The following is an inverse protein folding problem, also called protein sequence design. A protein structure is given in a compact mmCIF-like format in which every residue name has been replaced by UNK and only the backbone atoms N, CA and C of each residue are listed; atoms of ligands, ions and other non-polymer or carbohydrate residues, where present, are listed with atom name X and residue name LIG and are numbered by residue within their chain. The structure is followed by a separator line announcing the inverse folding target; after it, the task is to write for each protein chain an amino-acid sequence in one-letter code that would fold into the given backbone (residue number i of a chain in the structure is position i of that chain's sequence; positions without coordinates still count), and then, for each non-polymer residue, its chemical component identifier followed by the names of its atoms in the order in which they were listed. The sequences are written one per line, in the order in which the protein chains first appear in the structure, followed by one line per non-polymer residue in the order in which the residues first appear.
data_IF_123850761731
#
_entry.id   IF_123850761731
#
_cell.length_a   1.000
_cell.length_b   1.000
_cell.length_c   1.000
_cell.angle_alpha   90.00
_cell.angle_beta   90.00
_cell.angle_gamma   90.00
#
_symmetry.space_group_name_H-M   'P 1'
#
loop_
_entity.id
_entity.type
_entity.pdbx_description
1 polymer ?
#
# COMPACT_ATOMS: atom_id res chain seq x y z
N UNK A 1 -30.43 17.96 8.15
CA UNK A 1 -29.28 17.66 7.46
C UNK A 1 -29.34 16.15 6.69
N UNK A 2 -29.11 15.99 5.70
CA UNK A 2 -29.29 14.83 4.51
C UNK A 2 -27.71 14.46 4.39
N UNK A 3 -27.57 13.15 5.20
CA UNK A 3 -26.30 12.37 5.33
C UNK A 3 -26.13 12.19 4.05
N UNK A 4 -25.23 12.66 3.01
CA UNK A 4 -24.52 12.35 2.25
C UNK A 4 -24.18 10.73 1.93
N UNK A 5 -25.00 9.85 1.45
CA UNK A 5 -24.53 8.57 1.11
C UNK A 5 -23.66 8.89 0.07
N UNK A 6 -22.33 8.17 1.13
CA UNK A 6 -20.93 7.63 0.23
C UNK A 6 -21.49 6.90 -0.83
N UNK A 7 -21.31 6.72 -2.03
CA UNK A 7 -21.47 6.09 -3.27
C UNK A 7 -20.30 5.18 -3.43
N UNK A 8 -20.57 3.41 -3.48
CA UNK A 8 -19.26 2.67 -3.34
C UNK A 8 -19.07 1.78 -5.08
N UNK A 9 -18.02 1.77 -5.38
CA UNK A 9 -17.77 1.38 -6.84
C UNK A 9 -16.90 -0.16 -6.24
N UNK A 10 -17.75 -1.41 -6.98
CA UNK A 10 -16.91 -2.40 -7.35
C UNK A 10 -15.68 -2.56 -8.13
N UNK A 11 -14.13 -3.20 -7.65
CA UNK A 11 -13.17 -3.08 -8.50
C UNK A 11 -13.12 -4.61 -7.83
N UNK A 12 -12.53 -5.57 -9.26
CA UNK A 12 -12.54 -6.97 -8.88
C UNK A 12 -10.76 -7.16 -8.95
N UNK A 13 -10.99 -7.90 -8.20
CA UNK A 13 -9.34 -8.69 -7.32
C UNK A 13 -9.04 -9.35 -9.02
N UNK A 14 -7.33 -8.90 -9.68
CA UNK A 14 -6.92 -8.81 -11.06
C UNK A 14 -6.90 -10.38 -11.31
N UNK A 15 -5.88 -11.24 -10.36
CA UNK A 15 -5.37 -12.14 -10.83
C UNK A 15 -5.37 -12.85 -8.86
N UNK A 16 -4.63 -14.28 -9.03
CA UNK A 16 -4.36 -14.95 -8.04
C UNK A 16 -5.77 -15.64 -7.56
N UNK A 17 -5.76 -16.23 -6.13
CA UNK A 17 -6.60 -17.46 -5.51
C UNK A 17 -8.21 -16.48 -5.72
N UNK A 18 -8.27 -15.28 -5.06
CA UNK A 18 -9.53 -14.18 -4.92
C UNK A 18 -9.64 -13.98 -6.59
N UNK A 19 -9.18 -14.20 -7.31
CA UNK A 19 -9.92 -13.56 -9.39
C UNK A 19 -10.87 -13.29 -9.24
N UNK A 20 -11.46 -11.90 -9.33
CA UNK A 20 -13.03 -12.23 -9.94
C UNK A 20 -13.77 -11.53 -8.38
N UNK A 21 -13.65 -11.99 -7.59
CA UNK A 21 -13.84 -11.04 -6.51
C UNK A 21 -14.04 -9.84 -6.03
N UNK A 22 -14.79 -9.24 -5.85
CA UNK A 22 -15.50 -7.70 -5.68
C UNK A 22 -14.82 -6.99 -4.64
N UNK A 23 -14.24 -6.00 -4.48
CA UNK A 23 -13.90 -4.85 -3.51
C UNK A 23 -14.47 -3.53 -3.63
N UNK A 24 -15.19 -3.32 -2.43
CA UNK A 24 -16.12 -1.99 -2.44
C UNK A 24 -15.04 -1.27 -2.52
N UNK A 25 -15.31 0.12 -3.18
CA UNK A 25 -13.40 1.42 -3.30
C UNK A 25 -14.61 2.73 -3.13
N UNK A 26 -14.86 3.40 -2.73
CA UNK A 26 -15.55 4.58 -2.40
C UNK A 26 -15.46 5.39 -3.70
N UNK A 27 -16.52 6.26 -3.98
CA UNK A 27 -16.60 6.73 -5.32
C UNK A 27 -16.31 8.15 -4.80
N UNK A 28 -14.39 8.26 -5.07
CA UNK A 28 -13.77 9.49 -5.60
C UNK A 28 -13.94 9.97 -6.89
N UNK A 29 -13.12 10.73 -7.43
CA UNK A 29 -13.27 11.37 -8.98
C UNK A 29 -11.91 10.71 -9.55
N UNK A 30 -11.48 9.73 -9.22
CA UNK A 30 -10.36 9.05 -10.03
C UNK A 30 -11.16 8.32 -11.03
N UNK A 31 -10.50 7.98 -12.09
CA UNK A 31 -10.66 7.03 -13.58
C UNK A 31 -10.36 5.24 -13.00
N UNK A 32 -11.29 4.89 -12.93
CA UNK A 32 -11.36 3.44 -12.50
C UNK A 32 -10.63 3.00 -13.20
N UNK A 33 -10.03 2.91 -14.10
CA UNK A 33 -8.98 2.41 -15.43
C UNK A 33 -7.88 2.73 -15.19
N UNK A 34 -7.35 3.97 -14.41
CA UNK A 34 -5.76 4.49 -14.15
C UNK A 34 -5.22 3.48 -12.59
N UNK A 35 -6.57 3.51 -11.64
CA UNK A 35 -6.04 2.43 -10.77
C UNK A 35 -5.58 1.09 -11.03
N UNK A 36 -6.79 0.46 -12.08
CA UNK A 36 -6.60 -0.81 -12.09
C UNK A 36 -5.18 -1.33 -12.57
N UNK A 37 -5.11 -0.59 -13.56
CA UNK A 37 -3.70 -0.65 -14.72
C UNK A 37 -2.33 -0.64 -13.37
N UNK A 38 -2.96 0.52 -13.03
CA UNK A 38 -1.23 0.97 -11.64
C UNK A 38 -1.15 -0.45 -10.86
N UNK A 39 -2.63 -0.73 -10.24
CA UNK A 39 -2.37 -1.92 -9.45
C UNK A 39 -1.65 -3.58 -10.02
N UNK A 40 -2.37 -3.80 -11.40
CA UNK A 40 -1.76 -4.71 -12.30
C UNK A 40 -0.28 -4.03 -12.69
N UNK A 41 0.36 -3.29 -12.86
CA UNK A 41 1.42 -3.13 -13.13
C UNK A 41 2.15 -3.20 -12.09
N UNK A 42 2.29 -2.62 -10.66
CA UNK A 42 2.69 -3.35 -9.31
C UNK A 42 3.04 -4.76 -9.39
N UNK A 43 1.65 -5.11 -9.50
CA UNK A 43 1.72 -6.65 -8.84
C UNK A 43 2.95 -7.24 -10.36
N UNK A 44 2.61 -6.85 -11.35
CA UNK A 44 3.57 -7.39 -12.32
C UNK A 44 5.30 -7.29 -12.29
N UNK A 45 5.17 -6.36 -11.30
CA UNK A 45 6.94 -6.02 -10.93
C UNK A 45 7.38 -6.94 -9.87
N UNK A 46 6.51 -7.40 -9.15
CA UNK A 46 6.63 -8.04 -8.05
C UNK A 46 6.15 -9.24 -7.92
N UNK A 47 5.58 -10.31 -9.07
CA UNK A 47 5.15 -11.26 -8.96
C UNK A 47 5.59 -12.67 -8.71
N UNK A 48 6.65 -12.80 -8.22
CA UNK A 48 7.86 -14.07 -7.79
C UNK A 48 8.02 -13.63 -6.48
N UNK A 49 8.27 -12.23 -6.35
CA UNK A 49 8.69 -12.43 -4.72
C UNK A 49 8.09 -11.84 -3.31
N UNK A 50 6.11 -11.66 -4.07
CA UNK A 50 5.49 -11.48 -3.40
C UNK A 50 4.66 -12.60 -2.92
N UNK A 51 5.09 -14.06 -3.14
CA UNK A 51 4.42 -15.42 -2.92
C UNK A 51 5.39 -15.74 -1.27
N UNK A 52 4.70 -15.74 -0.73
CA UNK A 52 5.33 -16.22 0.47
C UNK A 52 5.46 -15.20 2.11
N UNK A 53 5.78 -14.03 1.02
CA UNK A 53 6.04 -12.34 2.03
C UNK A 53 4.76 -12.09 2.33
N UNK A 54 5.22 -11.02 3.55
CA UNK A 54 4.14 -9.74 4.19
C UNK A 54 4.25 -8.99 3.52
N UNK A 55 2.82 -8.10 3.09
CA UNK A 55 2.88 -7.03 2.63
C UNK A 55 2.43 -6.21 3.65
N UNK A 56 2.68 -5.13 3.49
CA UNK A 56 2.11 -3.81 4.30
C UNK A 56 1.59 -2.47 3.76
N UNK A 57 0.51 -2.41 3.58
CA UNK A 57 -0.27 -1.02 2.67
C UNK A 57 -0.97 -0.02 4.18
N UNK A 58 0.30 1.07 3.80
CA UNK A 58 0.04 2.01 4.94
C UNK A 58 -0.85 2.99 4.15
N UNK A 59 -1.80 3.42 4.73
CA UNK A 59 -2.82 4.33 4.39
C UNK A 59 -3.94 3.29 3.45
N UNK A 60 -4.26 2.66 3.93
CA UNK A 60 -4.75 1.20 3.20
C UNK A 60 -5.94 1.64 2.60
N UNK A 61 -7.22 2.66 3.25
CA UNK A 61 -8.23 2.73 2.63
C UNK A 61 -9.34 1.27 2.08
N UNK A 62 -9.53 1.53 1.41
CA UNK A 62 -10.42 0.02 0.98
C UNK A 62 -9.37 -1.11 0.86
N UNK A 63 -8.35 -1.17 1.10
CA UNK A 63 -7.11 -2.74 1.56
C UNK A 63 -7.01 -3.01 0.20
N UNK A 64 -7.48 -2.38 -1.31
CA UNK A 64 -7.57 -2.94 -2.42
C UNK A 64 -5.78 -3.21 -2.93
N UNK A 65 -4.76 -2.62 -2.13
CA UNK A 65 -3.62 -3.51 -2.84
C UNK A 65 -3.45 -4.98 -1.65
N UNK A 66 -3.31 -4.72 -0.45
CA UNK A 66 -2.83 -6.07 0.28
C UNK A 66 -3.98 -6.88 -0.25
N UNK A 67 -5.23 -6.71 -0.55
CA UNK A 67 -6.25 -7.84 -0.65
C UNK A 67 -5.68 -8.62 -1.91
N UNK A 68 -5.21 -7.95 -3.07
CA UNK A 68 -4.41 -8.26 -3.58
C UNK A 68 -3.16 -8.79 -3.46
N UNK A 69 -1.88 -8.35 -2.90
CA UNK A 69 -1.19 -9.10 -2.37
C UNK A 69 -1.50 -10.42 -2.16
N UNK A 70 -2.24 -11.16 -1.25
CA UNK A 70 -2.75 -12.13 -0.91
C UNK A 70 -3.60 -13.11 -1.70
N UNK A 71 -4.45 -12.81 -2.72
CA UNK A 71 -4.73 -13.17 -4.11
C UNK A 71 -3.33 -13.89 -4.78
N UNK A 72 -2.12 -12.99 -4.74
CA UNK A 72 -1.17 -13.17 -5.41
C UNK A 72 -0.55 -14.11 -4.81
N UNK A 73 -0.35 -14.63 -3.47
CA UNK A 73 0.28 -15.22 -2.74
C UNK A 73 1.13 -14.75 -1.62
N UNK A 74 0.55 -13.83 -1.26
CA UNK A 74 1.57 -12.96 -0.29
C UNK A 74 1.06 -14.03 1.11
N UNK A 75 1.57 -14.23 2.26
CA UNK A 75 1.32 -15.23 3.54
C UNK A 75 0.77 -14.00 4.43
N UNK A 76 0.99 -13.25 4.68
CA UNK A 76 0.02 -12.03 5.54
C UNK A 76 -0.14 -10.43 4.77
N UNK A 77 -1.10 -10.04 5.06
CA UNK A 77 -1.27 -8.74 4.45
C UNK A 77 -1.33 -7.90 5.99
N UNK A 78 -0.72 -6.49 6.20
CA UNK A 78 -0.55 -5.38 7.53
C UNK A 78 -1.79 -4.21 6.58
N UNK A 79 -2.96 -3.64 7.37
CA UNK A 79 -3.48 -2.78 6.44
C UNK A 79 -3.80 -1.59 7.89
N UNK A 80 -3.01 -0.38 7.43
CA UNK A 80 -2.84 0.79 8.60
C UNK A 80 -3.74 1.86 8.07
N UNK A 81 -5.09 2.10 8.95
CA UNK A 81 -6.48 3.09 8.18
C UNK A 81 -6.39 3.88 9.56
N UNK A 82 -6.31 4.85 9.28
CA UNK A 82 -6.93 5.46 10.53
C UNK A 82 -8.45 6.51 10.51
N UNK A 83 -8.89 6.27 8.98
CA UNK A 83 -10.18 6.91 8.64
C UNK A 83 -11.52 6.05 8.99
N UNK A 84 -12.50 6.27 10.14
CA UNK A 84 -12.79 5.67 10.72
C UNK A 84 -14.46 4.63 9.45
N UNK A 85 -14.38 5.53 8.50
CA UNK A 85 -15.49 5.27 7.26
C UNK A 85 -14.38 4.51 6.76
N UNK A 86 -12.93 4.76 6.22
CA UNK A 86 -13.02 3.86 5.19
C UNK A 86 -11.85 2.40 6.23
N UNK A 87 -11.93 2.32 7.06
CA UNK A 87 -11.48 1.18 8.48
C UNK A 87 -12.97 0.57 8.27
N UNK A 88 -13.91 0.81 8.13
CA UNK A 88 -15.31 0.19 8.62
C UNK A 88 -15.31 -0.63 6.96
N UNK A 89 -15.07 -0.23 5.69
CA UNK A 89 -15.39 -0.73 4.88
C UNK A 89 -14.56 -1.49 4.40
N UNK A 90 -12.78 -1.28 4.43
CA UNK A 90 -11.72 -1.88 4.46
C UNK A 90 -11.86 -3.37 5.52
N UNK A 91 -12.67 -3.77 6.67
CA UNK A 91 -13.41 -4.91 7.42
C UNK A 91 -14.07 -5.59 6.39
N UNK A 92 -15.20 -5.12 6.42
CA UNK A 92 -16.23 -5.97 4.98
C UNK A 92 -15.54 -6.08 3.94
N UNK A 93 -14.55 -5.50 2.84
CA UNK A 93 -13.26 -6.04 1.90
C UNK A 93 -12.57 -7.27 2.35
N UNK A 94 -12.24 -7.59 3.41
CA UNK A 94 -11.39 -8.66 4.38
C UNK A 94 -12.19 -9.70 4.50
N UNK A 95 -13.21 -9.21 5.59
CA UNK A 95 -14.33 -10.52 6.10
C UNK A 95 -14.85 -10.68 4.46
N UNK A 96 -14.76 -10.20 2.97
CA UNK A 96 -15.06 -10.82 2.11
C UNK A 96 -14.28 -11.40 1.21
N UNK A 97 -13.19 -11.43 1.35
CA UNK A 97 -12.05 -11.89 0.70
C UNK A 97 -10.82 -12.87 1.43
N UNK A 98 -10.24 -12.19 2.46
CA UNK A 98 -9.28 -12.99 3.37
C UNK A 98 -9.38 -12.86 4.70
N UNK A 99 -9.86 -12.87 5.64
CA UNK A 99 -10.36 -12.73 7.17
C UNK A 99 -9.02 -13.33 7.49
N UNK A 100 -8.49 -14.47 7.46
CA UNK A 100 -7.75 -14.88 7.90
C UNK A 100 -6.25 -14.67 8.16
N UNK A 101 -5.70 -14.26 6.61
CA UNK A 101 -3.92 -14.10 6.13
C UNK A 101 -4.32 -11.97 6.40
N UNK A 102 -5.13 -11.58 6.94
CA UNK A 102 -5.35 -10.37 7.13
C UNK A 102 -5.09 -9.73 8.51
N UNK A 103 -4.38 -8.44 8.83
CA UNK A 103 -4.07 -7.79 10.23
C UNK A 103 -4.41 -6.06 9.74
N UNK A 104 -5.69 -5.86 10.13
CA UNK A 104 -5.76 -4.33 10.76
C UNK A 104 -5.56 -3.71 11.35
N UNK A 105 -4.91 -2.67 11.42
CA UNK A 105 -4.55 -1.82 12.76
C UNK A 105 -4.88 -0.48 12.16
N UNK A 106 -5.87 0.17 13.37
CA UNK A 106 -6.86 1.54 13.65
C UNK A 106 -6.12 2.48 14.08
N UNK A 107 -5.62 3.57 13.06
CA UNK A 107 -5.16 4.30 13.86
C UNK A 107 -4.66 4.93 12.54
N UNK A 108 -3.38 6.03 13.30
CA UNK A 108 -2.61 6.58 12.34
C UNK A 108 -0.98 5.80 11.97
N UNK A 109 -0.72 5.82 10.45
CA UNK A 109 0.01 4.97 10.14
C UNK A 109 2.01 5.62 10.74
N UNK A 110 1.87 7.05 10.68
CA UNK A 110 3.09 7.34 11.57
C UNK A 110 3.02 7.25 12.94
N UNK A 111 1.89 6.85 13.51
CA UNK A 111 2.04 6.78 14.73
C UNK A 111 2.45 4.76 15.40
N UNK A 112 1.43 4.30 14.32
CA UNK A 112 1.39 2.84 14.54
C UNK A 112 3.07 1.97 13.77
N UNK A 113 3.46 2.42 12.36
CA UNK A 113 4.59 1.93 12.15
C UNK A 113 5.78 1.68 12.77
N UNK A 114 6.47 2.43 14.18
CA UNK A 114 7.34 1.70 14.36
C UNK A 114 6.91 0.62 15.39
N UNK A 115 6.30 0.44 16.02
CA UNK A 115 5.41 -0.87 16.78
C UNK A 115 5.70 -2.22 15.47
N UNK A 116 5.20 -2.01 14.44
CA UNK A 116 4.58 -2.71 13.61
C UNK A 116 6.00 -3.02 12.74
N UNK A 117 7.05 -2.07 12.59
CA UNK A 117 8.27 -2.83 12.04
C UNK A 117 9.01 -3.42 12.91
N UNK A 118 8.58 -2.93 14.29
CA UNK A 118 10.00 -3.95 15.16
C UNK A 118 9.22 -5.60 15.47
N UNK A 119 7.75 -5.70 15.31
CA UNK A 119 7.10 -6.83 15.30
C UNK A 119 7.54 -7.65 13.62
N UNK A 120 7.57 -7.00 12.73
CA UNK A 120 7.70 -7.50 11.51
C UNK A 120 9.60 -8.10 11.33
N UNK A 121 10.27 -7.39 12.19
CA UNK A 121 11.49 -7.66 12.45
C UNK A 121 11.97 -9.14 12.89
N UNK A 122 11.14 -9.07 14.01
CA UNK A 122 11.07 -10.33 14.89
C UNK A 122 10.82 -11.64 14.35
N UNK A 123 9.72 -11.47 13.30
CA UNK A 123 9.64 -12.53 12.65
C UNK A 123 10.46 -12.58 11.10
N UNK A 124 11.37 -12.14 11.37
CA UNK A 124 12.23 -11.84 9.96
C UNK A 124 11.66 -12.29 8.79
N UNK A 125 10.34 -12.11 8.15
CA UNK A 125 9.72 -12.44 6.98
C UNK A 125 9.82 -11.98 6.00
N UNK A 126 10.78 -11.71 4.46
CA UNK A 126 10.71 -11.19 3.59
C UNK A 126 9.02 -10.42 3.70
N UNK A 127 9.33 -8.69 3.54
CA UNK A 127 8.00 -7.65 3.61
C UNK A 127 8.35 -6.80 2.62
N UNK A 128 7.22 -6.46 1.95
CA UNK A 128 6.80 -5.33 1.59
C UNK A 128 6.10 -4.15 2.10
N UNK A 129 6.41 -3.25 1.78
CA UNK A 129 5.69 -1.91 2.14
C UNK A 129 5.21 -0.86 1.42
N UNK A 130 4.45 -0.59 1.19
CA UNK A 130 3.27 -0.01 0.07
C UNK A 130 2.61 1.39 0.93
N UNK A 131 3.00 2.71 0.45
CA UNK A 131 2.88 3.79 0.67
C UNK A 131 1.84 4.65 0.02
N UNK A 132 0.22 4.66 -0.30
CA UNK A 132 -0.29 5.23 -0.79
C UNK A 132 -1.11 6.82 0.29
N UNK A 133 -0.06 7.14 0.52
CA UNK A 133 -0.43 8.65 1.42
C UNK A 133 -1.44 9.85 0.28
N UNK A 134 -2.37 10.23 1.40
CA UNK A 134 -3.26 11.04 0.76
C UNK A 134 -2.24 12.44 -0.04
N UNK A 135 -3.08 13.00 -1.32
CA UNK A 135 -2.22 13.87 -1.96
C UNK A 135 -1.88 14.90 -1.21
N UNK A 136 -0.65 15.82 -1.09
CA UNK A 136 -0.63 16.89 -0.63
C UNK A 136 -1.33 18.26 -1.11
N UNK A 137 -2.06 18.17 -2.09
CA UNK A 137 -3.00 18.91 -2.48
C UNK A 137 -4.20 19.06 -1.88
N UNK A 138 -4.28 18.13 -0.42
CA UNK A 138 -5.27 18.04 0.17
C UNK A 138 -5.01 18.97 1.53
N UNK A 139 -5.74 20.05 1.75
CA UNK A 139 -5.54 21.00 3.12
C UNK A 139 -4.77 20.16 4.22
N UNK A 140 -4.33 21.02 5.11
CA UNK A 140 -3.18 20.09 6.09
C UNK A 140 -2.74 18.70 5.93
N UNK A 141 -2.11 18.46 4.08
CA UNK A 141 -1.08 17.39 3.91
C UNK A 141 0.08 18.03 3.06
N UNK A 142 0.26 19.25 2.74
CA UNK A 142 1.43 19.70 2.62
C UNK A 142 2.54 19.04 2.35
N UNK A 143 2.69 18.49 3.82
CA UNK A 143 4.14 18.23 4.17
C UNK A 143 3.92 16.16 4.37
N UNK A 144 3.40 15.81 3.70
CA UNK A 144 2.74 14.51 3.91
C UNK A 144 3.78 13.57 3.50
N UNK A 145 4.59 13.98 1.81
CA UNK A 145 5.68 13.38 1.71
C UNK A 145 7.05 13.50 2.28
N UNK A 146 7.22 14.89 2.60
CA UNK A 146 8.26 14.59 3.76
C UNK A 146 7.84 13.74 5.27
N UNK A 147 7.08 13.57 5.40
CA UNK A 147 6.87 12.63 6.51
C UNK A 147 6.86 11.06 6.21
N UNK A 148 6.39 10.68 5.05
CA UNK A 148 6.81 9.62 4.43
C UNK A 148 7.67 9.29 4.31
N UNK A 149 8.56 9.93 3.57
CA UNK A 149 10.15 9.98 3.55
C UNK A 149 11.31 9.28 4.92
N UNK A 150 10.84 10.61 5.50
CA UNK A 150 11.38 10.66 7.21
C UNK A 150 10.62 9.02 7.85
N UNK A 151 9.39 8.40 7.19
CA UNK A 151 9.14 7.09 8.21
C UNK A 151 9.93 5.47 7.33
N UNK A 152 10.01 6.30 5.83
CA UNK A 152 11.04 5.11 4.83
C UNK A 152 12.28 5.00 4.89
N UNK A 153 12.80 6.38 6.08
CA UNK A 153 14.36 6.62 6.07
C UNK A 153 14.61 5.28 7.65
N UNK A 154 13.65 4.81 8.08
CA UNK A 154 13.83 3.81 9.13
C UNK A 154 13.77 2.90 8.71
N UNK A 155 13.63 2.23 7.76
CA UNK A 155 13.45 0.66 6.99
C UNK A 155 14.96 0.65 6.51
N UNK A 156 15.82 -0.09 7.00
CA UNK A 156 17.24 -0.13 7.03
C UNK A 156 17.47 -2.00 7.35
N UNK A 157 16.62 -3.14 7.46
CA UNK A 157 16.99 -4.30 8.26
C UNK A 157 16.05 -5.23 6.57
N UNK A 158 17.30 -6.16 6.19
CA UNK A 158 17.10 -6.95 5.37
C UNK A 158 15.84 -7.77 5.31
N UNK A 159 15.15 -7.84 5.99
CA UNK A 159 13.53 -8.76 5.54
C UNK A 159 12.29 -7.43 5.03
N UNK A 160 13.15 -6.02 5.28
CA UNK A 160 12.69 -5.31 4.12
C UNK A 160 12.69 -5.65 2.79
N UNK A 161 12.20 -6.44 1.84
CA UNK A 161 12.10 -6.59 0.70
C UNK A 161 12.30 -4.97 -0.99
N UNK A 162 11.02 -5.16 -0.17
CA UNK A 162 11.34 -3.66 -0.64
C UNK A 162 9.79 -2.29 -0.72
N UNK A 163 10.07 -1.30 -0.54
CA UNK A 163 9.74 -0.19 -0.24
C UNK A 163 8.83 0.55 -1.77
N UNK A 164 7.54 0.53 -1.92
CA UNK A 164 6.72 1.14 -2.89
C UNK A 164 6.21 2.26 -2.75
N UNK A 165 6.38 3.85 -2.87
CA UNK A 165 5.60 4.68 -2.52
C UNK A 165 4.49 5.10 -4.03
N UNK A 166 3.53 5.17 -4.47
CA UNK A 166 2.40 5.41 -4.66
C UNK A 166 2.71 7.26 -4.35
N UNK A 167 2.80 8.22 -5.56
CA UNK A 167 2.74 9.42 -5.50
C UNK A 167 2.12 10.42 -6.39
N UNK A 168 2.02 11.89 -6.25
CA UNK A 168 1.59 11.81 -7.79
C UNK A 168 2.84 12.68 -8.61
N UNK A 169 2.30 12.33 -9.62
CA UNK A 169 3.39 12.03 -11.24
C UNK A 169 4.47 13.60 -11.56
N UNK A 170 3.66 14.79 -10.51
CA UNK A 170 4.39 16.16 -10.56
C UNK A 170 5.67 16.05 -9.41
N UNK A 171 5.46 15.24 -8.80
CA UNK A 171 6.76 14.72 -7.25
C UNK A 171 7.80 13.71 -7.73
N UNK A 172 8.50 14.58 -7.46
CA UNK A 172 10.06 14.34 -7.63
C UNK A 172 10.50 13.27 -6.29
N UNK A 173 10.52 12.15 -6.50
CA UNK A 173 11.18 11.56 -4.75
C UNK A 173 12.58 11.35 -4.69
N UNK A 174 13.30 11.15 -3.74
CA UNK A 174 14.74 11.47 -3.62
C UNK A 174 15.22 9.92 -4.39
N UNK A 175 15.80 10.14 -4.99
CA UNK A 175 16.96 8.92 -5.23
C UNK A 175 17.51 8.15 -4.20
N UNK A 176 17.48 8.50 -3.23
CA UNK A 176 17.76 7.69 -1.99
C UNK A 176 17.32 8.30 -0.78
N UNK A 177 16.63 7.40 0.21
CA UNK A 177 15.91 7.55 1.28
C UNK A 177 17.16 6.59 2.41
N UNK A 178 17.40 7.28 3.46
CA UNK A 178 17.98 6.42 4.47
C UNK A 178 19.26 5.65 3.73
N UNK A 179 18.44 4.73 3.90
CA UNK A 179 19.88 3.17 3.15
C UNK A 179 19.13 2.60 2.35
N UNK A 180 17.99 2.89 1.48
CA UNK A 180 17.29 2.96 0.33
C UNK A 180 17.73 3.24 -0.78
N UNK A 181 17.66 2.84 -2.01
CA UNK A 181 17.98 3.83 -3.23
C UNK A 181 16.82 2.95 -4.22
N UNK A 182 15.92 4.26 -4.94
CA UNK A 182 15.28 4.15 -6.00
C UNK A 182 15.82 3.69 -7.32
N UNK A 183 15.05 1.84 -7.41
CA UNK A 183 15.94 1.47 -8.60
C UNK A 183 14.89 1.53 -10.05
N UNK A 184 13.42 1.76 -9.60
CA UNK A 184 12.70 1.74 -10.86
C UNK A 184 11.52 2.80 -10.50
N UNK A 185 11.17 3.70 -11.36
CA UNK A 185 9.74 4.39 -11.19
C UNK A 185 9.16 4.41 -12.31
N UNK A 186 7.73 4.47 -12.20
CA UNK A 186 6.86 4.15 -13.57
C UNK A 186 5.59 5.15 -13.39
N UNK A 187 4.94 5.80 -14.17
CA UNK A 187 4.28 6.84 -14.13
C UNK A 187 2.62 6.24 -14.77
N UNK A 188 1.73 6.68 -14.05
CA UNK A 188 0.39 6.35 -14.61
C UNK A 188 -0.77 7.26 -14.90
N UNK A 189 -0.54 8.46 -15.55
CA UNK A 189 -1.44 9.85 -15.43
C UNK A 189 -0.81 10.49 -14.44
N UNK A 190 -1.58 10.69 -13.50
CA UNK A 190 -1.57 11.62 -12.33
C UNK A 190 -0.70 10.88 -11.25
N UNK A 191 -0.69 9.59 -10.92
CA UNK A 191 0.18 8.73 -9.93
C UNK A 191 1.27 8.30 -10.73
N UNK A 192 2.33 8.00 -9.98
CA UNK A 192 3.45 7.33 -9.98
C UNK A 192 4.00 6.38 -9.29
N UNK A 193 4.40 5.02 -9.22
CA UNK A 193 4.91 4.24 -8.21
C UNK A 193 6.78 4.58 -8.54
N UNK A 194 7.40 4.76 -7.28
CA UNK A 194 8.89 4.79 -7.01
C UNK A 194 8.97 3.47 -6.14
N UNK A 195 10.07 2.82 -7.00
CA UNK A 195 10.51 1.42 -6.43
C UNK A 195 11.94 1.86 -5.73
N UNK A 196 11.82 1.43 -4.11
CA UNK A 196 13.30 1.17 -3.20
C UNK A 196 13.43 -0.20 -2.75
N UNK A 197 14.62 0.05 -2.69
CA UNK A 197 15.51 -1.47 -2.16
C UNK A 197 16.48 -1.20 -1.46
N UNK A 198 16.99 -1.82 -0.56
CA UNK A 198 18.09 -1.91 0.45
C UNK A 198 19.44 -1.50 -0.41
N UNK A 199 20.84 -0.77 -0.42
CA UNK A 199 22.00 -0.88 -1.62
C UNK A 199 22.67 -2.22 -1.09
N UNK A 200 22.60 -2.73 -2.18
CA UNK A 200 23.96 -3.74 -2.14
C UNK A 200 23.20 -5.07 -1.53
N UNK A 201 21.61 -5.88 -1.43
CA UNK A 201 21.25 -6.41 -1.64
C UNK A 201 20.75 -7.43 -2.90
N UNK A 202 21.46 -6.98 -4.42
CA UNK A 202 21.20 -7.77 -5.30
C UNK A 202 22.95 -7.57 -5.90
N UNK A 203 23.67 -8.02 -5.50
CA UNK A 203 24.26 -8.81 -6.34
C UNK A 203 24.77 -10.60 -6.58
#
# INVERSE_FOLDING_TARGET
MAKNKIKYFKTPIIAGKYKGKNIEIPAINTTRSSKSILRESLFNSIAYDVVGSNFVELFAGSGSIGLEALSRGAKQSYFLEKNATAHRLLKDNIANIDPINSNVLYGDAFELFDSLYARLKEQNEPTFFYFDPPFSIREGMEDIYDKCIDLIAKIKDPFATMVIVEHMSEIDLPEQIGELELFKAKKFGKSSLSYYRLKGLNE
#
